data_IF_997793645623
#
_entry.id   IF_997793645623
#
_cell.length_a   1.000
_cell.length_b   1.000
_cell.length_c   1.000
_cell.angle_alpha   90.00
_cell.angle_beta   90.00
_cell.angle_gamma   90.00
#
_symmetry.space_group_name_H-M   'P 1'
#
loop_
_entity.id
_entity.type
_entity.pdbx_description
1 polymer ?
#
# COMPACT_ATOMS: atom_id res chain seq x y z
N UNK A 1 -1.75 -15.11 16.10
CA UNK A 1 -3.19 -15.41 15.98
C UNK A 1 -3.46 -15.75 14.42
N UNK A 2 -2.46 -15.90 13.54
CA UNK A 2 -3.09 -16.77 12.49
C UNK A 2 -4.00 -17.77 12.54
N UNK A 3 -3.66 -19.32 13.23
CA UNK A 3 -4.27 -20.52 13.53
C UNK A 3 -5.79 -20.42 13.43
N UNK A 4 -6.19 -19.53 14.98
CA UNK A 4 -7.38 -19.37 14.95
C UNK A 4 -8.30 -18.49 13.71
N UNK A 5 -7.41 -17.67 13.03
CA UNK A 5 -8.41 -17.29 12.36
C UNK A 5 -8.45 -18.29 11.02
N UNK A 6 -7.23 -19.05 10.87
CA UNK A 6 -8.01 -19.61 9.38
C UNK A 6 -9.20 -20.91 10.09
N UNK A 7 -9.24 -21.22 11.20
CA UNK A 7 -10.29 -22.19 11.87
C UNK A 7 -11.69 -21.50 11.43
N UNK A 8 -11.55 -20.01 12.40
CA UNK A 8 -12.60 -19.16 12.32
C UNK A 8 -13.80 -18.62 10.60
N UNK A 9 -12.71 -18.14 10.41
CA UNK A 9 -12.71 -18.25 8.48
C UNK A 9 -13.27 -19.51 7.81
N UNK A 10 -13.03 -20.42 8.09
CA UNK A 10 -13.58 -22.07 7.61
C UNK A 10 -14.71 -22.55 8.32
N UNK A 11 -14.70 -21.86 9.57
CA UNK A 11 -16.62 -22.12 10.41
C UNK A 11 -17.38 -21.66 9.99
N UNK A 12 -16.99 -20.35 9.78
CA UNK A 12 -18.32 -19.02 9.30
C UNK A 12 -18.12 -19.36 7.41
N UNK A 13 -17.27 -19.49 6.72
CA UNK A 13 -17.57 -20.66 5.04
C UNK A 13 -18.31 -21.31 5.44
N UNK A 14 -18.88 -22.77 6.03
CA UNK A 14 -19.42 -23.95 6.38
C UNK A 14 -20.37 -23.33 7.07
N UNK A 15 -20.89 -22.41 8.10
CA UNK A 15 -22.02 -21.56 8.39
C UNK A 15 -22.61 -20.91 7.15
N UNK A 16 -22.14 -20.31 6.72
CA UNK A 16 -22.94 -19.52 5.13
C UNK A 16 -23.71 -20.28 4.16
N UNK A 17 -22.17 -21.49 3.68
CA UNK A 17 -22.84 -22.80 2.97
C UNK A 17 -24.36 -23.46 3.65
N UNK A 18 -24.32 -23.65 4.86
CA UNK A 18 -25.24 -24.29 5.40
C UNK A 18 -26.54 -23.56 5.48
N UNK A 19 -26.57 -22.38 5.28
CA UNK A 19 -27.52 -21.27 5.34
C UNK A 19 -28.06 -21.15 3.92
N UNK A 20 -27.30 -21.47 3.01
CA UNK A 20 -27.17 -21.33 1.04
C UNK A 20 -27.48 -19.66 1.56
N UNK A 21 -26.59 -19.20 1.99
CA UNK A 21 -26.39 -17.56 2.26
C UNK A 21 -25.01 -17.30 1.51
N UNK A 22 -24.69 -16.10 1.04
CA UNK A 22 -23.21 -15.38 0.95
C UNK A 22 -23.14 -14.57 2.74
N UNK A 23 -21.80 -15.03 2.67
CA UNK A 23 -21.58 -14.78 3.94
C UNK A 23 -21.84 -13.50 4.72
N UNK A 24 -21.69 -12.59 3.78
CA UNK A 24 -22.13 -10.77 4.82
C UNK A 24 -23.60 -11.19 4.81
N UNK A 25 -24.31 -11.41 4.07
CA UNK A 25 -26.04 -11.68 4.56
C UNK A 25 -26.36 -12.16 6.51
N UNK A 26 -25.42 -13.09 7.02
CA UNK A 26 -25.32 -13.61 8.10
C UNK A 26 -24.37 -12.51 8.73
N UNK A 27 -24.20 -11.56 8.20
CA UNK A 27 -23.22 -10.36 8.92
C UNK A 27 -23.98 -8.94 8.99
N UNK A 28 -25.27 -9.10 8.86
CA UNK A 28 -26.58 -8.39 8.94
C UNK A 28 -27.08 -7.46 7.04
N UNK A 29 -26.25 -8.54 6.26
CA UNK A 29 -26.50 -7.70 4.74
C UNK A 29 -25.65 -6.57 4.05
N UNK A 30 -26.07 -6.36 3.30
CA UNK A 30 -25.05 -5.06 2.37
C UNK A 30 -25.18 -3.69 2.68
N UNK A 31 -24.24 -3.04 3.27
CA UNK A 31 -24.84 -2.02 4.62
C UNK A 31 -24.07 -1.11 2.95
N UNK A 32 -23.50 -0.93 1.66
CA UNK A 32 -23.04 -0.25 0.94
C UNK A 32 -23.52 -1.35 -0.90
N UNK A 33 -23.23 -0.54 -2.06
CA UNK A 33 -23.20 -1.32 -3.07
C UNK A 33 -22.14 -1.83 -3.69
N UNK A 34 -21.00 -1.44 -2.98
CA UNK A 34 -19.50 -2.02 -3.49
C UNK A 34 -18.50 -2.03 -2.73
N UNK A 35 -17.37 -2.09 -2.17
CA UNK A 35 -16.20 -2.25 -1.82
C UNK A 35 -14.91 -1.69 -2.22
N UNK A 36 -14.61 -0.37 -2.01
CA UNK A 36 -13.37 0.28 -2.54
C UNK A 36 -12.37 -0.07 -1.75
N UNK A 37 -11.58 -0.27 -3.14
CA UNK A 37 -10.21 -0.75 -2.80
C UNK A 37 -9.14 -0.03 -2.90
N UNK A 38 -7.68 0.29 -2.56
CA UNK A 38 -6.87 1.33 -3.08
C UNK A 38 -5.52 -0.35 -4.07
N UNK A 39 -4.96 0.87 -4.82
CA UNK A 39 -4.15 0.03 -5.26
C UNK A 39 -2.58 0.48 -4.71
N UNK A 40 -1.65 -0.56 -5.78
CA UNK A 40 0.04 -0.03 -5.40
C UNK A 40 0.62 0.47 -6.21
N UNK A 41 1.38 1.86 -6.36
CA UNK A 41 2.37 2.25 -7.54
C UNK A 41 4.12 2.77 -6.98
N UNK A 42 4.67 2.15 -7.39
CA UNK A 42 6.13 2.24 -7.25
C UNK A 42 6.68 2.38 -8.14
N UNK A 43 8.25 3.45 -7.62
CA UNK A 43 9.11 3.34 -8.79
C UNK A 43 10.02 3.83 -8.26
N UNK A 44 11.48 4.16 -9.19
CA UNK A 44 12.59 4.31 -8.65
C UNK A 44 13.25 5.88 -8.65
N UNK A 45 12.41 6.35 -9.24
CA UNK A 45 11.77 7.80 -8.87
C UNK A 45 10.73 8.69 -9.43
N UNK A 46 10.44 9.63 -8.80
CA UNK A 46 9.35 10.41 -8.43
C UNK A 46 8.02 10.25 -10.16
N UNK A 47 9.21 10.35 -11.20
CA UNK A 47 8.48 10.52 -12.73
C UNK A 47 7.95 8.76 -13.10
N UNK A 48 8.51 7.96 -12.33
CA UNK A 48 8.62 6.59 -12.21
C UNK A 48 7.07 6.13 -11.89
N UNK A 49 6.88 6.86 -10.68
CA UNK A 49 5.59 6.47 -9.73
C UNK A 49 4.87 7.75 -10.59
N UNK A 50 4.70 8.61 -10.41
CA UNK A 50 3.88 9.17 -11.60
C UNK A 50 3.05 8.80 -12.78
N UNK A 51 4.02 7.79 -13.27
CA UNK A 51 3.70 7.00 -14.58
C UNK A 51 3.07 5.90 -14.46
N UNK A 52 3.26 5.76 -13.18
CA UNK A 52 2.53 3.95 -12.48
C UNK A 52 1.31 4.49 -12.14
N UNK A 53 1.13 5.73 -11.35
CA UNK A 53 0.07 6.52 -11.06
C UNK A 53 -1.39 6.70 -11.91
N UNK A 54 -0.52 7.59 -12.96
CA UNK A 54 -1.09 7.41 -14.09
C UNK A 54 -2.61 6.48 -15.01
N UNK A 55 -1.19 4.83 -14.49
CA UNK A 55 -1.94 3.52 -15.82
C UNK A 55 -3.31 3.57 -14.34
N UNK A 56 -3.14 3.57 -13.06
CA UNK A 56 -3.75 2.77 -11.94
C UNK A 56 -5.30 3.94 -11.83
N UNK A 57 -4.91 5.51 -12.09
CA UNK A 57 -5.76 5.68 -12.51
C UNK A 57 -6.97 6.06 -13.59
N UNK A 58 -6.12 5.49 -14.58
CA UNK A 58 -7.13 5.20 -15.64
C UNK A 58 -7.63 3.59 -15.64
N UNK A 59 -6.73 2.74 -14.81
CA UNK A 59 -8.02 1.17 -14.14
C UNK A 59 -9.06 1.89 -13.32
N UNK A 60 -9.53 2.95 -13.31
CA UNK A 60 -10.54 3.58 -12.05
C UNK A 60 -10.50 3.64 -10.93
N UNK A 61 -8.92 3.31 -10.27
CA UNK A 61 -8.67 3.35 -8.87
C UNK A 61 -9.05 4.67 -8.76
N UNK A 62 -9.90 4.58 -7.04
CA UNK A 62 -10.23 5.77 -6.73
C UNK A 62 -8.80 6.25 -5.49
N UNK A 63 -8.78 5.32 -4.96
CA UNK A 63 -7.87 5.41 -4.11
C UNK A 63 -6.53 4.93 -4.69
N UNK A 64 -5.16 5.52 -4.42
CA UNK A 64 -3.77 4.82 -4.63
C UNK A 64 -2.21 4.92 -3.52
N UNK A 65 -2.04 4.26 -3.24
CA UNK A 65 -1.08 4.07 -2.72
C UNK A 65 0.66 4.25 -3.60
N UNK A 66 1.16 5.59 -3.44
CA UNK A 66 2.49 6.08 -3.57
C UNK A 66 3.72 5.88 -2.97
N UNK A 67 4.57 4.99 -3.25
CA UNK A 67 5.91 4.80 -3.01
C UNK A 67 7.14 4.69 -4.11
N UNK A 68 8.11 5.32 -3.49
CA UNK A 68 9.29 5.89 -4.51
C UNK A 68 10.76 5.39 -3.30
N UNK A 69 11.22 5.10 -4.35
CA UNK A 69 12.91 4.99 -3.84
C UNK A 69 13.52 6.08 -3.22
N UNK A 70 14.13 6.32 -2.22
CA UNK A 70 15.00 7.33 -1.62
C UNK A 70 16.22 7.49 -2.37
N UNK A 71 16.67 8.39 -2.87
CA UNK A 71 17.87 8.98 -3.70
C UNK A 71 18.96 8.54 -2.40
N UNK A 72 19.75 7.78 -2.97
CA UNK A 72 21.41 7.21 -2.36
C UNK A 72 21.28 6.00 -1.03
N UNK A 73 19.56 5.45 -1.52
CA UNK A 73 19.70 4.69 -0.59
C UNK A 73 19.26 3.28 -1.93
N UNK A 74 20.15 2.37 -1.69
CA UNK A 74 20.43 1.40 -3.01
C UNK A 74 18.87 0.45 -2.59
N UNK A 75 17.87 0.33 -1.68
CA UNK A 75 16.93 -0.07 -1.29
C UNK A 75 15.81 0.27 -0.83
N UNK A 76 14.64 0.54 -0.44
CA UNK A 76 13.55 1.21 -0.07
C UNK A 76 12.43 0.37 -0.38
N UNK A 77 11.79 -0.06 0.84
CA UNK A 77 10.38 -0.76 0.61
C UNK A 77 9.07 -0.53 -0.10
N UNK A 78 8.56 -1.57 -0.57
CA UNK A 78 7.81 -1.07 -1.74
C UNK A 78 8.01 -1.14 -2.91
N UNK A 79 8.98 -1.20 -2.87
CA UNK A 79 9.77 -1.54 -4.58
C UNK A 79 9.20 -2.66 -4.97
N UNK A 80 8.70 -3.20 -6.54
CA UNK A 80 8.29 -4.56 -7.17
C UNK A 80 9.66 -4.64 -7.64
N UNK A 81 10.31 -6.17 -7.63
CA UNK A 81 11.37 -6.39 -8.07
C UNK A 81 11.39 -6.36 -9.63
N UNK A 82 10.17 -6.01 -10.33
CA UNK A 82 10.33 -6.16 -11.59
C UNK A 82 9.41 -5.26 -11.93
N UNK A 83 9.20 -4.31 -13.45
CA UNK A 83 8.20 -3.50 -13.71
C UNK A 83 7.14 -4.62 -13.82
N UNK A 84 5.76 -3.76 -13.33
CA UNK A 84 4.64 -4.22 -13.64
C UNK A 84 4.16 -5.56 -12.87
N UNK A 85 4.73 -6.10 -11.79
CA UNK A 85 4.61 -7.25 -11.00
C UNK A 85 4.35 -6.64 -9.51
N UNK A 86 3.20 -7.53 -9.44
CA UNK A 86 2.72 -7.21 -7.58
C UNK A 86 4.04 -7.23 -6.68
N UNK A 87 3.77 -6.13 -5.88
CA UNK A 87 4.88 -6.17 -4.79
C UNK A 87 4.81 -7.53 -3.88
N UNK A 88 6.15 -8.20 -3.99
CA UNK A 88 6.35 -9.11 -2.98
C UNK A 88 7.64 -9.30 -2.54
N UNK A 89 7.57 -8.85 -1.37
CA UNK A 89 9.12 -8.75 -0.19
C UNK A 89 9.29 -10.33 0.15
N UNK A 90 8.73 -11.12 0.40
CA UNK A 90 8.97 -12.39 0.48
C UNK A 90 9.91 -13.26 -0.38
N UNK A 91 11.01 -13.38 -0.62
CA UNK A 91 11.85 -13.63 -1.21
C UNK A 91 12.05 -15.11 -1.32
N UNK A 92 12.44 -15.57 -2.17
CA UNK A 92 13.18 -17.35 -2.07
C UNK A 92 14.47 -17.53 -1.83
N UNK A 93 14.56 -18.11 -0.96
CA UNK A 93 16.14 -18.04 -0.54
C UNK A 93 15.52 -18.86 1.19
N UNK A 94 17.01 -19.19 2.25
CA UNK A 94 16.70 -19.89 3.08
C UNK A 94 17.15 -18.62 4.14
N UNK A 95 17.65 -17.36 3.78
CA UNK A 95 18.31 -16.20 4.38
C UNK A 95 17.12 -14.80 4.14
N UNK A 96 16.70 -13.69 4.94
CA UNK A 96 15.92 -12.76 4.68
C UNK A 96 17.36 -11.84 3.94
N UNK A 97 16.46 -11.44 3.18
CA UNK A 97 17.35 -9.95 2.31
C UNK A 97 17.72 -8.54 3.45
N UNK A 98 18.52 -8.12 3.73
CA UNK A 98 18.96 -7.35 3.97
C UNK A 98 19.33 -5.44 3.28
N UNK A 99 17.84 -4.87 3.86
CA UNK A 99 17.63 -3.74 3.62
C UNK A 99 18.75 -2.66 4.36
N UNK A 100 19.29 -1.47 3.81
CA UNK A 100 19.70 -0.56 4.96
C UNK A 100 19.00 0.82 4.60
N UNK A 101 18.63 1.47 6.02
CA UNK A 101 17.54 2.69 6.11
C UNK A 101 18.14 4.05 6.39
N UNK A 102 17.81 5.14 6.13
CA UNK A 102 17.94 6.44 6.47
C UNK A 102 16.33 6.95 6.64
N UNK A 103 16.08 7.17 8.24
CA UNK A 103 15.00 7.52 8.40
C UNK A 103 14.96 9.90 7.95
N UNK A 104 16.34 10.11 7.98
CA UNK A 104 16.52 11.52 7.76
C UNK A 104 16.70 11.21 6.27
N UNK A 105 17.01 11.23 5.38
CA UNK A 105 16.89 10.73 4.06
C UNK A 105 15.10 11.10 3.22
N UNK A 106 14.70 9.86 3.99
CA UNK A 106 13.15 9.38 4.02
C UNK A 106 12.47 10.70 4.03
N UNK A 107 12.47 11.58 5.46
CA UNK A 107 12.03 12.56 5.83
C UNK A 107 12.11 13.39 5.12
N UNK A 108 13.47 13.48 4.45
CA UNK A 108 13.55 14.72 3.33
C UNK A 108 13.32 14.90 2.07
N UNK A 109 12.69 13.60 1.39
CA UNK A 109 12.54 12.65 0.13
C UNK A 109 10.79 12.70 -0.21
N UNK A 110 10.53 12.56 1.26
CA UNK A 110 9.55 11.79 0.51
C UNK A 110 8.02 13.15 0.57
N UNK A 111 8.05 13.98 1.48
CA UNK A 111 6.96 15.05 0.84
C UNK A 111 7.25 15.08 -0.44
N UNK A 112 8.08 15.35 -1.26
CA UNK A 112 8.32 15.68 -2.46
C UNK A 112 7.72 14.98 -3.46
N UNK A 113 6.97 13.35 -3.34
CA UNK A 113 6.40 12.66 -4.08
C UNK A 113 5.09 13.15 -4.00
N UNK A 114 4.58 13.37 -2.21
CA UNK A 114 3.05 14.11 -2.36
C UNK A 114 2.83 15.31 -3.58
N UNK A 115 3.54 15.99 -3.25
CA UNK A 115 3.23 17.27 -3.69
C UNK A 115 3.48 16.96 -5.66
N UNK A 116 4.57 16.17 -6.04
CA UNK A 116 4.64 15.83 -7.61
C UNK A 116 3.55 14.89 -8.09
N UNK A 117 2.48 14.10 -6.59
CA UNK A 117 1.12 13.55 -7.25
C UNK A 117 0.00 14.20 -7.45
N UNK A 118 0.46 15.55 -6.47
CA UNK A 118 -0.83 16.39 -6.38
C UNK A 118 -0.59 17.29 -7.35
N UNK A 119 0.55 18.01 -7.59
CA UNK A 119 0.47 18.61 -8.93
C UNK A 119 0.05 18.50 -10.35
N UNK A 120 0.47 17.31 -10.23
CA UNK A 120 -0.20 16.36 -11.88
C UNK A 120 -1.17 15.98 -11.86
N UNK A 121 -1.79 15.26 -10.64
CA UNK A 121 -2.90 14.87 -10.69
C UNK A 121 -4.44 15.17 -10.49
N UNK A 122 -3.98 16.68 -9.17
CA UNK A 122 -4.67 17.07 -8.53
C UNK A 122 -5.36 16.16 -7.10
N UNK A 123 -6.81 16.39 -6.31
CA UNK A 123 -6.89 16.13 -4.82
C UNK A 123 -8.14 15.28 -5.37
N UNK A 124 -8.84 14.48 -6.50
CA UNK A 124 -9.83 13.71 -6.45
C UNK A 124 -9.93 12.39 -6.19
N UNK A 125 -8.26 11.98 -6.20
CA UNK A 125 -8.13 10.65 -5.23
C UNK A 125 -7.62 10.66 -4.46
N UNK A 126 -8.22 9.73 -3.75
CA UNK A 126 -7.59 9.29 -2.30
C UNK A 126 -6.36 9.08 -2.45
N UNK A 127 -5.19 9.92 -2.10
CA UNK A 127 -3.69 9.43 -1.83
C UNK A 127 -3.18 8.69 -0.62
N UNK A 128 -2.41 7.61 -0.85
CA UNK A 128 -2.14 6.81 0.90
C UNK A 128 -0.76 6.58 0.14
N UNK A 129 0.01 6.61 1.72
CA UNK A 129 1.71 6.15 1.90
C UNK A 129 1.58 4.90 3.17
N UNK A 130 2.84 4.65 2.56
CA UNK A 130 3.01 3.71 3.96
C UNK A 130 4.28 3.70 4.51
N UNK A 131 4.67 4.61 5.65
CA UNK A 131 5.71 4.21 6.15
C UNK A 131 6.76 3.28 6.81
N UNK A 132 5.94 1.81 6.83
CA UNK A 132 6.73 0.74 7.33
C UNK A 132 7.02 0.84 8.89
N UNK A 133 6.66 1.28 9.69
CA UNK A 133 7.22 1.54 11.05
C UNK A 133 8.60 1.67 11.29
N UNK A 134 9.26 2.94 10.32
CA UNK A 134 10.41 3.27 10.26
C UNK A 134 10.65 4.55 11.14
N UNK A 135 10.05 4.96 11.39
CA UNK A 135 10.08 6.45 12.36
C UNK A 135 9.77 5.99 13.74
N UNK A 136 10.44 7.30 14.34
CA UNK A 136 9.64 7.17 16.42
C UNK A 136 8.40 7.85 15.97
N UNK A 137 7.55 8.12 17.18
CA UNK A 137 6.71 8.76 17.16
C UNK A 137 6.76 9.94 16.97
N UNK A 138 7.85 10.84 17.47
CA UNK A 138 8.26 12.81 16.97
C UNK A 138 8.50 12.75 15.16
N UNK A 139 9.23 11.94 15.13
CA UNK A 139 9.23 12.00 13.23
C UNK A 139 8.27 11.46 12.34
N UNK A 140 7.29 11.02 13.16
CA UNK A 140 5.91 10.07 12.47
C UNK A 140 5.21 12.01 12.92
N UNK A 141 4.85 12.31 13.75
CA UNK A 141 4.81 13.78 13.58
C UNK A 141 5.12 14.94 13.26
N UNK A 142 6.58 15.11 12.92
CA UNK A 142 6.57 15.72 11.93
C UNK A 142 6.94 15.48 10.82
N UNK A 143 6.84 13.89 10.07
CA UNK A 143 6.13 13.81 8.64
C UNK A 143 4.99 13.90 8.45
N UNK A 144 3.68 13.99 8.92
CA UNK A 144 2.53 14.04 9.13
C UNK A 144 2.61 15.53 9.12
N UNK A 145 2.66 16.33 9.25
CA UNK A 145 2.92 17.70 9.40
C UNK A 145 3.65 18.07 8.30
N UNK A 146 4.45 17.37 7.43
CA UNK A 146 5.09 18.04 5.98
C UNK A 146 4.37 17.27 4.78
N UNK A 147 3.35 16.67 4.81
CA UNK A 147 2.91 16.26 3.91
C UNK A 147 1.09 16.35 4.33
#
# INVERSE_FOLDING_TARGET
MSAISAVDTALWDIKAKAANMPLYQLLGGASRTGVMVYCHTTGHSIDEVLDDYAKHKELGFKAIRAQCGVPGMKTTYGMAKGKGLAYEPATKGNWPEEQLWSTEKYLDFTPKLFEAVRDKFGFDEHLLHDMHHRLTPIEAARFGKSV
#
